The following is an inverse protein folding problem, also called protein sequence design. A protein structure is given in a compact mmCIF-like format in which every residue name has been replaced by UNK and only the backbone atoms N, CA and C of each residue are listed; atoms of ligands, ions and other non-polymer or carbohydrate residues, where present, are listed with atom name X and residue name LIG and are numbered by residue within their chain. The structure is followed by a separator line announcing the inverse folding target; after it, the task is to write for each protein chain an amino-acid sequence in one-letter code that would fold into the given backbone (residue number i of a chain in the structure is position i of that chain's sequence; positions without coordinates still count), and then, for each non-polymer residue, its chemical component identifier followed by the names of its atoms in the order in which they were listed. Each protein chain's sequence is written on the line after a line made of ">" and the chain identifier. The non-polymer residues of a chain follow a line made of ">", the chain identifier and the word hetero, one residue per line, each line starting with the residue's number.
data_IF_177752005414
#
_entry.id   IF_177752005414
#
_cell.length_a   1.000
_cell.length_b   1.000
_cell.length_c   1.000
_cell.angle_alpha   90.00
_cell.angle_beta   90.00
_cell.angle_gamma   90.00
#
_symmetry.space_group_name_H-M   'P 1'
#
loop_
_entity.id
_entity.type
_entity.pdbx_description
1 polymer ?
#
# COMPACT_ATOMS: atom_id res chain seq x y z
N UNK A 1 -17.74 -16.13 18.35
CA UNK A 1 -18.07 -15.45 16.74
C UNK A 1 -17.32 -14.27 16.46
N UNK A 2 -16.11 -15.11 15.94
CA UNK A 2 -14.80 -13.64 15.84
C UNK A 2 -14.68 -13.78 13.66
N UNK A 3 -15.49 -14.66 12.94
CA UNK A 3 -15.02 -14.71 11.81
C UNK A 3 -14.94 -13.59 11.13
N UNK A 4 -15.83 -12.41 10.71
CA UNK A 4 -15.83 -11.47 10.66
C UNK A 4 -14.37 -10.44 10.06
N UNK A 5 -13.81 -10.68 11.84
CA UNK A 5 -12.19 -9.97 12.06
C UNK A 5 -11.41 -10.73 11.40
N UNK A 6 -11.44 -11.83 11.37
CA UNK A 6 -10.28 -12.57 10.66
C UNK A 6 -10.73 -12.79 9.29
N UNK A 7 -11.81 -12.47 8.35
CA UNK A 7 -11.77 -11.85 7.09
C UNK A 7 -11.47 -10.70 6.52
N UNK A 8 -11.92 -9.67 7.75
CA UNK A 8 -11.04 -8.36 7.59
C UNK A 8 -9.96 -8.03 7.62
N UNK A 9 -9.05 -9.01 8.46
CA UNK A 9 -7.62 -8.96 8.41
C UNK A 9 -7.18 -10.25 7.19
N UNK A 10 -7.35 -10.46 6.76
CA UNK A 10 -7.34 -11.54 5.54
C UNK A 10 -7.22 -10.83 4.25
N UNK A 11 -8.54 -9.89 4.01
CA UNK A 11 -8.48 -9.02 2.76
C UNK A 11 -7.52 -8.00 3.27
N UNK A 12 -7.05 -7.56 4.44
CA UNK A 12 -6.42 -6.23 4.55
C UNK A 12 -4.74 -6.90 4.03
N UNK A 13 -4.75 -7.99 4.24
CA UNK A 13 -3.14 -8.77 4.07
C UNK A 13 -2.73 -9.11 2.23
N UNK A 14 -3.98 -9.65 2.16
CA UNK A 14 -4.30 -9.72 0.65
C UNK A 14 -4.16 -8.54 -0.41
N UNK A 15 -4.84 -7.65 0.43
CA UNK A 15 -4.83 -6.21 -0.65
C UNK A 15 -3.16 -5.60 -0.49
N UNK A 16 -2.47 -5.44 0.19
CA UNK A 16 -1.12 -5.48 0.98
C UNK A 16 -0.30 -6.10 -0.18
N UNK A 17 -0.40 -7.83 -0.54
CA UNK A 17 -0.17 -8.28 -1.69
C UNK A 17 -0.10 -7.89 -2.85
N UNK A 18 -1.34 -7.31 -3.44
CA UNK A 18 -2.19 -7.06 -4.94
C UNK A 18 -0.83 -5.77 -4.67
N UNK A 19 -1.01 -5.01 -3.85
CA UNK A 19 -0.52 -3.39 -3.95
C UNK A 19 1.25 -3.52 -3.79
N UNK A 20 1.73 -4.47 -3.73
CA UNK A 20 3.34 -4.94 -3.90
C UNK A 20 3.41 -5.87 -5.51
N UNK A 21 2.79 -6.44 -5.70
CA UNK A 21 2.57 -6.77 -7.54
C UNK A 21 2.77 -5.92 -7.68
N UNK A 22 1.76 -5.26 -7.79
CA UNK A 22 0.87 -3.64 -8.80
C UNK A 22 2.34 -3.23 -8.73
N UNK A 23 3.12 -2.68 -7.40
CA UNK A 23 3.97 -1.79 -7.87
C UNK A 23 5.50 -2.37 -8.38
N UNK A 24 5.78 -4.12 -8.23
CA UNK A 24 6.78 -4.63 -8.64
C UNK A 24 6.72 -4.56 -10.58
N UNK A 25 5.17 -4.73 -10.68
CA UNK A 25 5.08 -4.55 -12.15
C UNK A 25 4.79 -3.47 -13.09
N UNK A 26 4.82 -2.28 -12.12
CA UNK A 26 4.94 -0.90 -12.27
C UNK A 26 6.89 -0.11 -12.86
N UNK A 27 7.39 -0.58 -11.93
CA UNK A 27 8.65 -0.23 -11.40
C UNK A 27 9.34 -1.42 -12.56
N UNK A 28 9.20 -2.35 -13.30
CA UNK A 28 9.33 -3.29 -14.10
C UNK A 28 8.93 -2.55 -15.62
N UNK A 29 8.28 -1.60 -15.34
CA UNK A 29 7.43 -1.17 -16.95
C UNK A 29 6.90 -1.85 -17.60
N UNK A 30 6.04 -3.08 -17.28
CA UNK A 30 4.92 -4.12 -17.15
C UNK A 30 3.88 -3.61 -17.16
N UNK A 31 3.30 -2.96 -16.38
CA UNK A 31 1.81 -2.58 -16.20
C UNK A 31 2.09 -1.00 -15.89
N UNK A 32 1.41 -0.14 -16.74
CA UNK A 32 0.86 1.49 -16.79
C UNK A 32 -0.07 1.17 -15.83
N UNK A 33 -0.03 2.75 -14.78
CA UNK A 33 -1.52 3.02 -14.19
C UNK A 33 -2.52 3.10 -15.18
N UNK A 34 -2.31 4.04 -16.55
CA UNK A 34 -3.75 4.17 -16.97
C UNK A 34 -4.09 2.29 -17.96
N UNK A 35 -3.85 1.39 -17.95
CA UNK A 35 -4.16 -0.20 -17.86
C UNK A 35 -4.84 -0.60 -17.09
N UNK A 36 -5.17 0.45 -15.86
CA UNK A 36 -6.27 0.11 -14.58
C UNK A 36 -7.39 0.80 -15.04
N UNK A 37 -8.75 0.23 -14.73
CA UNK A 37 -9.95 1.11 -14.71
C UNK A 37 -9.75 1.89 -13.14
N UNK A 38 -10.62 3.57 -13.97
CA UNK A 38 -10.37 4.78 -13.27
C UNK A 38 -10.41 4.03 -11.12
N UNK A 39 -11.29 3.81 -11.18
CA UNK A 39 -11.84 2.83 -9.78
C UNK A 39 -10.08 2.37 -9.25
N UNK A 40 -9.89 1.95 -9.88
CA UNK A 40 -8.36 1.28 -9.36
C UNK A 40 -7.62 2.08 -9.17
N UNK A 41 -7.14 2.94 -10.18
CA UNK A 41 -6.22 4.21 -10.54
C UNK A 41 -6.60 4.90 -9.08
N UNK A 42 -7.84 5.43 -8.85
CA UNK A 42 -7.91 6.18 -7.41
C UNK A 42 -7.79 5.93 -6.58
N UNK A 43 -7.77 4.51 -6.16
CA UNK A 43 -7.65 3.62 -5.16
C UNK A 43 -6.01 3.21 -4.97
N UNK A 44 -5.38 3.04 -5.97
CA UNK A 44 -3.91 2.72 -5.57
C UNK A 44 -2.81 4.13 -5.30
N UNK A 45 -3.70 5.67 -5.89
CA UNK A 45 -3.33 6.89 -5.47
C UNK A 45 -2.94 7.04 -4.16
N UNK A 46 -4.28 6.86 -3.61
CA UNK A 46 -4.88 7.18 -2.57
C UNK A 46 -3.99 6.12 -1.60
N UNK A 47 -3.65 4.80 -2.18
CA UNK A 47 -2.95 4.51 -1.25
C UNK A 47 -1.38 4.64 -0.95
N UNK A 48 -0.54 4.81 -2.30
CA UNK A 48 0.73 5.54 -2.39
C UNK A 48 0.35 6.55 -1.71
N UNK A 49 -0.22 7.44 -1.86
CA UNK A 49 0.03 9.13 -0.67
C UNK A 49 0.13 8.40 0.70
N UNK A 50 -0.80 7.34 0.90
CA UNK A 50 -1.23 6.66 2.78
C UNK A 50 0.16 6.63 2.90
N UNK A 51 1.04 5.35 2.42
CA UNK A 51 2.01 4.78 2.38
C UNK A 51 3.30 6.05 2.95
N UNK A 52 3.16 6.69 1.38
CA UNK A 52 4.42 7.90 1.61
C UNK A 52 4.30 8.43 3.15
N UNK A 53 3.03 9.02 3.50
CA UNK A 53 2.95 9.66 4.36
C UNK A 53 3.55 8.93 5.59
N UNK A 54 3.09 7.63 5.47
CA UNK A 54 3.00 6.96 7.05
C UNK A 54 5.30 6.45 6.97
N UNK A 55 5.19 6.56 5.85
CA UNK A 55 6.65 6.35 5.77
C UNK A 55 7.86 7.36 5.96
N UNK A 56 6.95 8.78 6.26
CA UNK A 56 7.57 10.11 6.43
C UNK A 56 7.57 10.11 7.85
N UNK A 57 6.43 9.92 8.31
CA UNK A 57 6.18 10.20 9.17
C UNK A 57 7.22 9.43 10.26
N UNK A 58 6.89 8.00 10.00
CA UNK A 58 8.22 7.39 10.52
C UNK A 58 9.78 7.35 10.48
N UNK A 59 10.14 8.01 9.69
CA UNK A 59 11.63 8.46 9.31
C UNK A 59 11.69 10.21 10.25
N UNK A 60 10.53 10.77 10.15
CA UNK A 60 10.92 11.85 11.54
C UNK A 60 11.21 11.15 12.86
N UNK A 61 10.48 10.11 12.85
CA UNK A 61 10.98 9.62 14.28
C UNK A 61 12.38 8.24 14.42
N UNK A 62 12.90 8.38 13.62
CA UNK A 62 14.07 8.16 13.28
C UNK A 62 14.61 8.10 14.91
N UNK A 63 16.05 7.37 15.14
CA UNK A 63 16.79 6.74 16.42
C UNK A 63 17.70 8.35 17.04
N UNK A 64 17.22 9.60 17.10
CA UNK A 64 17.88 10.53 17.38
C UNK A 64 17.61 11.06 18.76
N UNK A 65 17.41 10.39 19.57
CA UNK A 65 17.47 10.29 20.74
C UNK A 65 18.62 9.06 21.58
N UNK A 66 19.75 9.30 20.58
CA UNK A 66 21.25 9.00 21.30
C UNK A 66 21.96 10.19 21.63
N UNK A 67 21.65 11.12 22.37
CA UNK A 67 22.46 11.54 23.17
C UNK A 67 22.22 11.78 24.83
#
# INVERSE_FOLDING_TARGET
>A
MTGSADFSRLDADLIRVIEDVVDVLIDRGLLRLTDLPPDAQRKLLARKGARARLRQGLNLLGPDDVI
#
